data_IF_236622270581
#
_entry.id   IF_236622270581
#
_cell.length_a   1.000
_cell.length_b   1.000
_cell.length_c   1.000
_cell.angle_alpha   90.00
_cell.angle_beta   90.00
_cell.angle_gamma   90.00
#
_symmetry.space_group_name_H-M   'P 1'
#
loop_
_entity.id
_entity.type
_entity.pdbx_description
1 polymer ?
#
# COMPACT_ATOMS: atom_id res chain seq x y z
N UNK A 1 -6.31 23.20 7.59
CA UNK A 1 -5.78 22.15 8.52
C UNK A 1 -5.75 20.51 7.83
N UNK A 2 -5.00 20.10 7.45
CA UNK A 2 -5.10 18.76 6.22
C UNK A 2 -5.18 17.91 7.36
N UNK A 3 -5.62 16.63 6.74
CA UNK A 3 -6.04 15.03 7.57
C UNK A 3 -6.03 14.54 6.28
N UNK A 4 -5.73 12.96 7.01
CA UNK A 4 -6.07 11.55 6.40
C UNK A 4 -7.52 11.44 6.11
N UNK A 5 -8.59 11.70 5.13
CA UNK A 5 -9.48 11.26 4.67
C UNK A 5 -10.05 9.84 4.04
N UNK A 6 -8.99 8.50 4.11
CA UNK A 6 -9.63 7.76 3.94
C UNK A 6 -7.79 7.23 3.97
N UNK A 7 -7.92 5.31 4.37
CA UNK A 7 -7.09 4.75 4.58
C UNK A 7 -7.23 3.64 3.60
N UNK A 8 -6.37 2.84 2.77
CA UNK A 8 -6.99 1.34 2.24
C UNK A 8 -5.84 0.31 2.04
N UNK A 9 -5.53 -0.73 2.48
CA UNK A 9 -4.79 -1.95 2.29
C UNK A 9 -4.95 -2.41 0.67
N UNK A 10 -4.60 -2.34 -0.44
CA UNK A 10 -4.76 -2.42 -1.66
C UNK A 10 -3.74 -3.70 -2.39
N UNK A 11 -3.92 -4.78 -2.78
CA UNK A 11 -3.16 -5.88 -3.60
C UNK A 11 -2.68 -4.67 -4.70
N UNK A 12 -1.69 -5.41 -5.33
CA UNK A 12 -1.26 -4.72 -6.89
C UNK A 12 -0.46 -5.89 -7.80
N UNK A 13 -0.88 -7.07 -7.33
CA UNK A 13 -0.45 -8.18 -8.08
C UNK A 13 -0.21 -7.92 -9.87
N UNK A 14 0.56 -8.40 -10.47
CA UNK A 14 0.75 -8.19 -11.78
C UNK A 14 -0.64 -8.72 -12.50
N UNK A 15 -1.26 -10.07 -12.09
CA UNK A 15 -2.01 -11.03 -12.68
C UNK A 15 -3.54 -9.69 -12.67
N UNK A 16 -3.61 -8.95 -12.25
CA UNK A 16 -4.66 -7.54 -12.34
C UNK A 16 -4.88 -7.32 -13.47
N UNK A 17 -3.53 -7.00 -14.70
CA UNK A 17 -3.21 -6.25 -15.10
C UNK A 17 -3.23 -6.98 -16.42
N UNK A 18 -3.36 -8.32 -16.81
CA UNK A 18 -3.21 -9.27 -17.51
C UNK A 18 -4.35 -9.26 -18.37
N UNK A 19 -4.64 -9.81 -19.35
CA UNK A 19 -5.52 -9.53 -20.56
C UNK A 19 -6.87 -10.42 -19.41
N UNK A 20 -8.22 -9.71 -19.96
CA UNK A 20 -9.47 -10.59 -19.38
C UNK A 20 -8.88 -12.10 -19.69
N UNK A 21 -8.97 -12.31 -20.70
CA UNK A 21 -9.33 -13.97 -21.27
C UNK A 21 -8.16 -14.96 -20.41
N UNK A 22 -7.03 -14.52 -19.83
CA UNK A 22 -6.09 -15.39 -19.20
C UNK A 22 -6.27 -15.15 -17.63
N UNK A 23 -6.98 -14.10 -17.41
CA UNK A 23 -6.94 -14.17 -16.05
C UNK A 23 -8.61 -14.99 -15.50
N UNK A 24 -9.25 -15.10 -16.77
CA UNK A 24 -10.10 -16.14 -16.76
C UNK A 24 -9.48 -17.72 -16.87
N UNK A 25 -8.89 -17.89 -17.67
CA UNK A 25 -8.18 -18.93 -17.90
C UNK A 25 -7.42 -19.70 -16.53
N UNK A 26 -7.04 -19.22 -15.81
CA UNK A 26 -6.12 -19.07 -14.40
C UNK A 26 -7.18 -19.50 -13.64
N UNK A 27 -8.47 -18.88 -13.82
CA UNK A 27 -9.31 -19.14 -12.63
C UNK A 27 -10.35 -19.73 -12.62
N UNK A 28 -10.38 -20.75 -13.74
CA UNK A 28 -12.15 -21.88 -14.47
C UNK A 28 -12.61 -21.44 -14.62
N UNK A 29 -12.61 -20.11 -15.62
CA UNK A 29 -13.55 -18.94 -16.16
C UNK A 29 -14.53 -18.60 -15.30
N UNK A 30 -13.58 -17.54 -13.97
CA UNK A 30 -13.74 -17.05 -13.12
C UNK A 30 -13.25 -15.66 -12.90
N UNK A 31 -13.94 -14.41 -12.94
CA UNK A 31 -12.19 -13.55 -12.71
C UNK A 31 -12.33 -13.67 -11.29
N UNK A 32 -11.13 -12.73 -10.81
CA UNK A 32 -10.70 -12.38 -9.51
C UNK A 32 -11.65 -11.32 -8.62
N UNK A 33 -11.41 -11.48 -7.88
CA UNK A 33 -12.21 -10.57 -7.14
C UNK A 33 -11.94 -9.55 -6.95
N UNK A 34 -10.48 -9.09 -6.92
CA UNK A 34 -9.56 -7.71 -6.82
C UNK A 34 -9.70 -7.03 -8.03
N UNK A 35 -10.12 -7.38 -9.24
CA UNK A 35 -10.92 -6.40 -10.31
C UNK A 35 -11.61 -5.79 -9.88
N UNK A 36 -12.70 -6.88 -9.91
CA UNK A 36 -14.66 -5.78 -9.31
C UNK A 36 -14.08 -5.06 -8.63
N UNK A 37 -13.02 -5.30 -7.46
CA UNK A 37 -12.78 -4.77 -6.48
C UNK A 37 -12.39 -3.42 -6.52
N UNK A 38 -11.34 -3.56 -6.96
CA UNK A 38 -11.05 -1.91 -7.93
C UNK A 38 -12.09 -0.99 -8.48
N UNK A 39 -12.55 -1.68 -9.44
CA UNK A 39 -14.09 -0.60 -10.08
C UNK A 39 -14.63 -0.09 -8.96
N UNK A 40 -15.03 -1.32 -7.94
CA UNK A 40 -16.47 -0.74 -6.39
C UNK A 40 -15.37 0.46 -5.80
N UNK A 41 -14.06 0.03 -5.75
CA UNK A 41 -13.36 0.87 -4.42
C UNK A 41 -13.16 2.18 -5.52
N UNK A 42 -13.30 2.32 -6.57
CA UNK A 42 -13.19 3.69 -8.01
C UNK A 42 -14.76 4.90 -7.72
N UNK A 43 -15.57 3.80 -7.99
CA UNK A 43 -16.77 4.20 -7.23
C UNK A 43 -17.61 4.70 -6.64
N UNK A 44 -16.96 3.80 -5.21
CA UNK A 44 -17.47 4.31 -3.79
C UNK A 44 -16.38 5.16 -2.87
N UNK A 45 -14.99 5.08 -3.50
CA UNK A 45 -13.89 5.65 -2.58
C UNK A 45 -13.62 6.80 -3.67
N UNK A 46 -12.56 5.93 -4.85
CA UNK A 46 -12.19 7.75 -5.43
C UNK A 46 -12.83 8.55 -6.01
N UNK A 47 -14.14 8.32 -6.43
CA UNK A 47 -15.21 9.85 -7.33
C UNK A 47 -15.75 9.95 -6.17
N UNK A 48 -16.02 9.44 -4.77
CA UNK A 48 -17.11 10.66 -4.37
C UNK A 48 -16.44 11.34 -2.84
N UNK A 49 -15.25 10.77 -2.74
CA UNK A 49 -14.22 11.03 -1.19
C UNK A 49 -13.78 12.62 -1.25
N UNK A 50 -13.97 13.44 -1.27
CA UNK A 50 -13.50 14.39 -0.96
C UNK A 50 -11.70 14.80 -0.99
N UNK A 51 -10.77 14.37 -1.69
CA UNK A 51 -9.50 14.13 -1.32
C UNK A 51 -8.51 15.31 -2.21
N UNK A 52 -7.21 15.55 -1.94
CA UNK A 52 -6.63 16.46 -2.83
C UNK A 52 -5.36 15.29 -3.63
N UNK A 53 -4.92 14.69 -2.78
CA UNK A 53 -3.82 13.68 -3.08
C UNK A 53 -3.71 12.69 -2.55
N UNK A 54 -3.51 11.43 -3.33
CA UNK A 54 -3.09 9.87 -2.87
C UNK A 54 -1.76 10.11 -2.72
N UNK A 55 -1.11 9.41 -1.56
CA UNK A 55 -0.16 8.45 -1.44
C UNK A 55 -0.08 7.43 -1.17
N UNK A 56 0.90 6.71 -2.11
CA UNK A 56 0.86 5.49 -2.15
C UNK A 56 1.93 4.96 -1.55
N UNK A 57 1.87 3.77 -0.43
CA UNK A 57 3.04 3.65 0.60
C UNK A 57 3.65 2.16 -0.97
N UNK A 58 4.41 2.30 -1.43
CA UNK A 58 4.97 1.43 -2.21
C UNK A 58 5.96 0.38 -2.05
N UNK A 59 5.31 -1.31 -1.97
CA UNK A 59 6.19 -2.10 -1.13
C UNK A 59 7.49 -2.56 -2.18
N UNK A 60 6.97 -2.63 -3.56
CA UNK A 60 7.55 -2.75 -4.33
C UNK A 60 9.10 -1.62 -4.44
N UNK A 61 8.93 -0.18 -4.22
CA UNK A 61 10.30 0.75 -4.58
C UNK A 61 10.69 0.60 -3.12
N UNK A 62 12.06 -0.58 -3.27
CA UNK A 62 12.92 -0.76 -2.48
C UNK A 62 14.26 0.56 -2.45
N UNK A 63 14.41 0.77 -1.36
CA UNK A 63 15.70 1.88 -0.80
C UNK A 63 16.57 1.33 -0.10
N UNK A 64 17.73 1.84 0.53
CA UNK A 64 18.76 0.71 1.18
C UNK A 64 18.76 1.81 2.43
N UNK A 65 18.84 2.93 2.30
CA UNK A 65 19.36 3.55 3.74
C UNK A 65 18.42 4.99 4.46
N UNK A 66 17.68 5.13 3.41
CA UNK A 66 16.60 6.23 4.14
C UNK A 66 14.97 6.06 3.58
N UNK A 67 14.36 6.20 3.59
CA UNK A 67 12.80 6.25 3.06
C UNK A 67 12.85 7.46 2.10
N UNK A 68 12.43 7.28 0.62
CA UNK A 68 12.30 8.23 0.06
C UNK A 68 10.97 8.60 -0.64
N UNK A 69 10.69 9.91 -1.08
CA UNK A 69 8.97 10.11 -1.14
C UNK A 69 9.12 11.09 -2.66
N UNK A 70 8.24 10.74 -3.28
CA UNK A 70 8.36 11.43 -4.61
C UNK A 70 7.94 13.05 -4.73
N UNK A 71 8.55 13.67 -5.10
CA UNK A 71 8.47 15.62 -5.16
C UNK A 71 8.25 15.87 -6.62
N UNK A 72 8.28 15.22 -7.73
CA UNK A 72 8.20 15.56 -8.95
C UNK A 72 6.34 16.42 -9.26
N UNK A 73 6.45 17.38 -9.60
CA UNK A 73 5.41 18.42 -10.31
C UNK A 73 4.65 17.04 -11.03
N UNK A 74 5.00 16.80 -12.04
CA UNK A 74 4.42 16.04 -12.92
C UNK A 74 5.45 14.86 -13.51
N UNK A 75 4.68 13.27 -13.56
CA UNK A 75 5.46 11.81 -13.78
C UNK A 75 4.39 11.44 -14.94
N UNK A 76 5.37 11.57 -15.97
CA UNK A 76 4.40 10.66 -17.61
C UNK A 76 5.70 9.40 -18.13
N UNK A 77 4.93 8.33 -18.61
CA UNK A 77 5.95 7.85 -19.19
C UNK A 77 5.33 6.42 -19.49
N UNK A 78 6.26 5.26 -19.83
CA UNK A 78 6.01 4.15 -19.92
C UNK A 78 6.26 2.82 -19.38
N UNK A 79 5.66 2.07 -18.35
CA UNK A 79 6.42 1.43 -17.70
C UNK A 79 6.15 -0.15 -18.02
N UNK A 80 7.53 -0.92 -17.68
CA UNK A 80 7.49 -2.50 -17.93
C UNK A 80 7.91 -3.09 -16.72
N UNK A 81 7.45 -3.96 -16.30
CA UNK A 81 7.87 -4.62 -15.02
C UNK A 81 8.92 -5.19 -15.09
N UNK A 82 9.76 -5.41 -14.25
CA UNK A 82 11.27 -6.09 -14.41
C UNK A 82 10.61 -7.18 -14.00
N UNK A 83 9.80 -7.38 -12.83
CA UNK A 83 9.61 -8.49 -12.58
C UNK A 83 8.91 -9.43 -13.47
N UNK A 84 7.66 -8.88 -13.95
CA UNK A 84 6.91 -9.80 -15.08
C UNK A 84 6.90 -9.00 -16.56
N UNK A 85 7.88 -8.90 -17.00
CA UNK A 85 7.62 -7.95 -18.39
C UNK A 85 6.60 -8.55 -19.40
N UNK A 86 6.61 -9.76 -19.42
CA UNK A 86 5.20 -10.08 -20.10
C UNK A 86 4.05 -10.06 -19.94
N UNK A 87 3.41 -9.77 -18.60
CA UNK A 87 2.16 -9.63 -18.57
C UNK A 87 1.92 -8.06 -18.22
N UNK A 88 3.29 -7.01 -17.84
CA UNK A 88 3.28 -5.73 -17.87
C UNK A 88 4.01 -4.88 -18.91
N UNK A 89 3.80 -4.76 -19.74
CA UNK A 89 5.29 -3.90 -21.02
C UNK A 89 3.87 -2.74 -21.50
N UNK A 90 5.14 -1.69 -21.43
CA UNK A 90 4.74 -0.50 -22.07
C UNK A 90 3.72 0.58 -21.54
N UNK A 91 3.32 0.36 -20.27
CA UNK A 91 1.99 0.47 -19.77
C UNK A 91 2.28 2.01 -19.49
N UNK A 92 1.46 2.54 -19.90
CA UNK A 92 1.23 4.10 -19.93
C UNK A 92 0.60 4.96 -18.46
N UNK A 93 1.44 5.94 -18.14
CA UNK A 93 0.92 6.13 -16.59
C UNK A 93 1.48 7.83 -17.09
N UNK A 94 0.53 8.90 -16.40
CA UNK A 94 0.96 10.24 -16.47
C UNK A 94 -0.37 11.22 -15.83
N UNK A 95 0.33 11.28 -14.35
CA UNK A 95 -0.26 12.15 -13.46
C UNK A 95 0.61 13.05 -12.60
N UNK A 96 0.02 14.30 -12.15
CA UNK A 96 0.13 15.47 -10.89
C UNK A 96 0.72 14.58 -10.11
N UNK A 97 2.14 15.45 -9.65
CA UNK A 97 2.36 14.76 -8.05
C UNK A 97 2.40 16.00 -7.27
N UNK A 98 2.63 15.87 -5.81
CA UNK A 98 2.24 16.75 -4.97
C UNK A 98 3.85 17.27 -4.20
N UNK A 99 4.77 18.02 -4.66
CA UNK A 99 6.39 18.25 -4.47
C UNK A 99 6.01 19.02 -3.11
N UNK A 100 4.95 19.83 -3.07
CA UNK A 100 4.84 20.85 -1.61
C UNK A 100 4.65 19.68 -0.39
N UNK A 101 3.83 18.77 -0.45
CA UNK A 101 3.57 18.38 0.58
C UNK A 101 4.74 17.29 0.59
N UNK A 102 4.91 16.93 -0.47
CA UNK A 102 6.70 15.57 -0.12
C UNK A 102 7.94 16.69 0.92
N UNK A 103 8.07 17.92 0.19
CA UNK A 103 9.04 18.55 0.76
C UNK A 103 8.54 18.73 1.83
N UNK A 104 7.68 18.97 2.45
CA UNK A 104 6.59 19.52 3.63
C UNK A 104 7.22 17.99 5.12
N UNK A 105 7.23 16.86 4.12
CA UNK A 105 7.59 15.88 5.34
C UNK A 105 8.73 15.59 6.13
N UNK A 106 9.92 16.66 5.15
CA UNK A 106 11.24 16.61 5.87
C UNK A 106 11.50 17.55 7.34
N UNK A 107 10.55 18.29 7.25
CA UNK A 107 10.14 19.25 9.30
C UNK A 107 9.96 17.97 10.00
N UNK A 108 9.67 16.56 9.64
CA UNK A 108 9.26 15.84 10.76
C UNK A 108 9.98 14.31 11.05
N UNK A 109 11.27 14.42 10.33
CA UNK A 109 12.18 13.27 9.92
C UNK A 109 12.87 13.10 11.45
N UNK A 110 13.71 14.28 11.28
CA UNK A 110 14.38 14.45 12.65
C UNK A 110 13.18 14.02 14.23
N UNK A 111 12.06 14.95 14.40
CA UNK A 111 11.45 14.98 15.63
C UNK A 111 11.46 13.42 15.48
N UNK A 112 11.22 12.50 14.27
CA UNK A 112 10.44 11.29 14.54
C UNK A 112 11.91 10.06 14.65
N UNK A 113 13.20 10.81 14.24
CA UNK A 113 14.17 9.54 14.41
C UNK A 113 14.39 9.01 13.63
N UNK A 114 14.04 10.03 12.62
CA UNK A 114 13.68 9.08 11.18
C UNK A 114 14.71 9.74 9.96
N UNK A 115 15.08 9.30 8.59
CA UNK A 115 15.38 9.54 7.57
C UNK A 115 14.50 9.71 6.11
N UNK A 116 13.61 10.81 5.78
CA UNK A 116 13.24 10.70 4.13
C UNK A 116 13.74 12.09 3.47
N UNK A 117 13.88 11.49 2.44
CA UNK A 117 14.08 12.34 1.37
C UNK A 117 12.95 12.23 0.18
N UNK A 118 12.48 13.64 0.04
CA UNK A 118 12.00 14.06 -1.22
C UNK A 118 13.07 14.25 -2.07
N UNK A 119 12.53 13.83 -3.76
CA UNK A 119 13.05 13.29 -5.01
C UNK A 119 12.73 13.59 -5.85
N UNK A 120 12.87 14.86 -7.15
CA UNK A 120 12.16 14.81 -8.09
C UNK A 120 12.97 14.74 -9.38
N UNK A 121 13.86 13.99 -9.15
CA UNK A 121 14.73 13.50 -10.58
C UNK A 121 13.73 12.79 -11.83
N UNK A 122 13.63 13.26 -12.99
CA UNK A 122 13.03 12.96 -14.06
C UNK A 122 13.37 11.27 -14.17
N UNK A 123 14.54 11.30 -14.04
CA UNK A 123 14.63 9.87 -14.12
C UNK A 123 14.71 8.19 -13.14
N UNK A 124 14.09 8.96 -12.08
CA UNK A 124 13.75 8.38 -10.68
C UNK A 124 12.79 7.37 -11.73
N UNK A 125 12.64 5.84 -11.29
CA UNK A 125 12.08 4.90 -11.65
C UNK A 125 10.95 5.08 -10.99
N UNK A 126 9.74 4.41 -11.77
CA UNK A 126 8.18 4.50 -10.83
C UNK A 126 8.01 2.56 -10.85
N UNK A 127 7.55 1.97 -9.92
CA UNK A 127 6.93 0.78 -9.76
C UNK A 127 5.87 0.07 -9.91
N UNK A 128 5.58 -0.70 -10.18
CA UNK A 128 4.48 -1.74 -10.92
C UNK A 128 3.51 -1.31 -10.05
N UNK A 129 3.53 -1.24 -8.96
CA UNK A 129 2.81 -1.27 -7.28
C UNK A 129 1.66 -0.19 -7.04
N UNK A 130 2.73 1.34 -7.62
CA UNK A 130 1.98 2.61 -8.07
C UNK A 130 1.35 2.30 -9.41
N UNK A 131 1.58 1.87 -10.37
CA UNK A 131 1.25 2.48 -11.98
C UNK A 131 -0.07 1.24 -11.70
N UNK A 132 -0.05 0.33 -11.19
CA UNK A 132 -1.45 -0.77 -11.09
C UNK A 132 -2.57 -0.02 -10.18
N UNK A 133 -2.23 0.58 -9.30
CA UNK A 133 -3.26 1.31 -8.83
C UNK A 133 -3.85 2.58 -9.14
N UNK A 134 -2.91 3.17 -9.70
CA UNK A 134 -3.18 4.47 -10.80
C UNK A 134 -3.88 3.99 -12.27
N UNK A 135 -3.59 3.17 -12.12
CA UNK A 135 -4.18 2.82 -13.81
C UNK A 135 -5.74 2.25 -13.66
N UNK A 136 -6.32 1.60 -12.45
CA UNK A 136 -7.76 1.50 -12.22
C UNK A 136 -8.31 2.57 -11.59
N UNK A 137 -7.50 3.53 -10.96
CA UNK A 137 -7.86 3.74 -9.47
C UNK A 137 -8.03 5.14 -9.94
N UNK A 138 -6.69 6.21 -10.43
CA UNK A 138 -6.42 7.24 -10.66
C UNK A 138 -6.90 7.80 -12.21
N UNK A 139 -6.83 7.38 -13.28
CA UNK A 139 -7.02 7.72 -14.60
C UNK A 139 -8.11 8.33 -14.41
N UNK A 140 -8.56 9.73 -15.44
CA UNK A 140 -9.50 10.67 -15.33
C UNK A 140 -10.00 11.45 -14.31
N UNK A 141 -9.22 10.97 -13.10
CA UNK A 141 -9.39 11.86 -11.90
C UNK A 141 -8.09 12.79 -11.64
N UNK A 142 -8.84 14.04 -11.44
CA UNK A 142 -8.08 15.47 -11.18
C UNK A 142 -7.26 15.59 -9.90
N UNK A 143 -6.40 14.14 -9.93
CA UNK A 143 -5.97 14.00 -8.27
C UNK A 143 -4.25 14.14 -8.32
N UNK A 144 -3.59 14.56 -7.24
CA UNK A 144 -2.13 14.36 -7.40
C UNK A 144 -1.91 12.72 -6.52
N UNK A 145 -0.81 12.25 -6.44
CA UNK A 145 -0.23 10.63 -6.60
C UNK A 145 1.24 11.05 -6.27
N UNK A 146 1.31 10.16 -5.05
CA UNK A 146 3.05 10.80 -4.38
C UNK A 146 3.57 9.07 -4.19
N UNK A 147 4.32 8.75 -4.20
CA UNK A 147 4.34 7.50 -3.77
C UNK A 147 5.72 7.65 -2.67
N UNK A 148 5.72 6.55 -1.52
CA UNK A 148 6.64 6.22 -0.48
C UNK A 148 7.25 5.04 -0.87
N UNK A 149 8.72 5.22 -0.53
CA UNK A 149 9.67 4.02 -0.79
C UNK A 149 9.47 2.80 0.40
N UNK A 150 9.99 1.73 0.29
CA UNK A 150 10.43 0.58 1.42
C UNK A 150 11.84 0.67 1.76
N UNK A 151 12.41 1.46 2.74
CA UNK A 151 13.61 1.02 3.33
C UNK A 151 14.17 -0.36 3.37
N UNK A 152 14.83 -1.07 3.03
CA UNK A 152 14.76 -2.60 2.73
C UNK A 152 15.94 -2.94 4.36
N UNK A 153 16.54 -1.72 5.61
CA UNK A 153 17.19 -2.31 6.60
C UNK A 153 16.50 -1.89 7.55
N UNK A 154 15.11 -1.05 7.17
CA UNK A 154 13.95 -0.42 8.73
C UNK A 154 13.47 -1.57 8.82
N UNK A 155 13.47 -1.40 10.48
CA UNK A 155 12.62 -2.41 10.98
C UNK A 155 11.25 -2.03 10.98
N UNK A 156 10.62 -2.82 12.22
CA UNK A 156 8.73 -2.52 12.38
C UNK A 156 8.57 -0.87 12.99
N UNK A 157 9.34 -0.26 13.93
CA UNK A 157 9.20 0.60 14.49
C UNK A 157 9.96 1.90 13.28
N UNK A 158 10.86 1.52 12.57
CA UNK A 158 11.42 2.29 11.45
C UNK A 158 10.23 2.51 10.66
N UNK A 159 9.38 1.78 9.90
CA UNK A 159 8.31 2.16 9.33
C UNK A 159 7.24 3.15 9.84
N UNK A 160 7.10 2.88 11.07
CA UNK A 160 6.13 3.37 12.23
C UNK A 160 6.14 4.81 12.21
N UNK A 161 7.83 4.96 12.33
CA UNK A 161 8.06 6.44 12.76
C UNK A 161 7.94 7.03 11.48
N UNK A 162 8.53 6.71 10.31
CA UNK A 162 8.42 6.85 8.78
C UNK A 162 6.45 7.45 9.02
N UNK A 163 6.06 6.65 9.05
CA UNK A 163 4.34 6.99 9.38
C UNK A 163 4.15 8.01 10.23
N UNK A 164 4.85 8.07 11.28
CA UNK A 164 4.51 9.81 11.98
C UNK A 164 4.97 10.69 11.74
N UNK A 165 6.18 10.68 10.60
CA UNK A 165 6.17 11.78 9.77
C UNK A 165 5.55 12.40 9.27
N UNK A 166 4.94 11.15 7.95
CA UNK A 166 4.18 11.70 7.36
C UNK A 166 2.73 12.05 7.38
N UNK A 167 2.07 11.49 8.79
CA UNK A 167 1.10 12.15 9.14
C UNK A 167 0.92 13.60 10.03
N UNK A 168 2.56 13.77 10.53
CA UNK A 168 2.26 15.17 11.37
C UNK A 168 2.51 16.03 9.84
N UNK A 169 3.12 15.85 8.92
CA UNK A 169 3.13 16.59 7.49
C UNK A 169 1.59 16.74 7.22
N UNK A 170 1.21 15.85 7.17
CA UNK A 170 -0.21 15.67 6.86
C UNK A 170 -1.69 16.52 7.45
N UNK A 171 -1.37 16.56 8.83
CA UNK A 171 -1.96 17.46 9.58
C UNK A 171 -1.49 18.94 9.33
N UNK A 172 -0.18 19.47 9.41
CA UNK A 172 0.34 20.79 9.30
C UNK A 172 -0.15 21.32 7.84
N UNK A 173 -0.21 20.49 6.76
CA UNK A 173 -0.43 20.80 5.31
C UNK A 173 -2.16 21.36 5.43
N UNK A 174 -2.54 21.90 3.88
CA UNK A 174 -4.15 21.97 3.50
C UNK A 174 -4.37 20.78 2.71
N UNK A 175 -3.86 19.61 2.68
CA UNK A 175 -4.05 18.74 1.52
C UNK A 175 -5.09 17.87 2.91
N UNK A 176 -6.11 17.36 1.90
CA UNK A 176 -6.64 16.12 2.25
C UNK A 176 -6.29 15.01 1.24
N UNK A 177 -5.70 13.61 2.27
CA UNK A 177 -4.80 12.26 1.49
C UNK A 177 -5.76 11.57 1.71
N UNK A 178 -5.91 10.80 0.73
CA UNK A 178 -5.90 8.69 0.96
C UNK A 178 -4.76 8.57 0.62
N UNK A 179 -4.68 7.52 1.65
CA UNK A 179 -3.23 6.53 2.07
C UNK A 179 -3.73 5.70 1.55
N UNK A 180 -2.85 5.13 0.33
CA UNK A 180 -3.16 3.73 -0.45
C UNK A 180 -1.72 2.54 0.19
N UNK A 181 -1.97 1.90 1.27
CA UNK A 181 -0.68 1.13 1.01
C UNK A 181 -1.05 -0.13 0.43
N UNK A 182 -0.15 0.27 -0.39
CA UNK A 182 -0.29 -1.19 -1.89
C UNK A 182 0.91 -2.27 -1.48
N UNK A 183 0.12 -3.24 -1.44
CA UNK A 183 0.97 -4.77 -0.49
C UNK A 183 -0.09 -5.52 -0.27
N UNK A 184 0.73 -6.71 0.08
CA UNK A 184 -0.18 -7.77 0.26
C UNK A 184 0.39 -8.68 1.40
N UNK A 185 -0.22 -9.59 2.23
CA UNK A 185 -0.04 -9.99 3.44
C UNK A 185 1.14 -11.17 3.69
N UNK A 186 0.96 -12.64 3.65
CA UNK A 186 2.27 -13.66 3.81
C UNK A 186 2.45 -13.25 2.26
N UNK A 187 3.79 -13.44 2.34
CA UNK A 187 4.55 -13.63 1.06
C UNK A 187 5.20 -14.14 0.76
N UNK A 188 5.60 -15.17 0.33
CA UNK A 188 6.25 -16.71 0.26
C UNK A 188 5.86 -17.48 -1.15
N UNK A 189 6.94 -17.22 -1.99
CA UNK A 189 6.33 -17.84 -3.50
C UNK A 189 6.42 -19.42 -3.35
N UNK A 190 5.86 -19.97 -4.01
CA UNK A 190 6.07 -21.65 -4.51
C UNK A 190 7.68 -21.53 -5.50
N UNK A 191 8.00 -22.64 -5.76
CA UNK A 191 9.46 -22.69 -6.60
C UNK A 191 8.99 -22.79 -7.78
N UNK A 192 9.89 -22.35 -9.10
CA UNK A 192 9.78 -21.90 -10.14
C UNK A 192 8.97 -23.38 -10.69
N UNK A 193 9.04 -24.34 -10.86
CA UNK A 193 8.78 -25.79 -11.50
C UNK A 193 7.08 -26.01 -10.66
N UNK A 194 7.29 -25.45 -9.89
CA UNK A 194 5.61 -25.47 -8.76
C UNK A 194 4.92 -24.45 -9.31
N UNK A 195 5.37 -23.50 -9.89
CA UNK A 195 4.52 -22.04 -9.67
C UNK A 195 3.15 -21.94 -10.55
N UNK A 196 2.90 -22.73 -11.43
CA UNK A 196 2.06 -22.79 -12.23
C UNK A 196 0.84 -23.41 -11.52
N UNK A 197 1.06 -24.70 -10.76
CA UNK A 197 0.18 -25.65 -9.86
C UNK A 197 -0.89 -24.49 -8.98
N UNK A 198 -0.05 -23.39 -8.93
CA UNK A 198 -0.84 -22.49 -7.59
C UNK A 198 -1.25 -20.98 -8.17
N UNK A 199 -1.03 -20.88 -9.74
CA UNK A 199 -1.60 -19.50 -10.10
C UNK A 199 -3.18 -19.14 -9.78
N UNK A 200 -3.98 -20.06 -9.24
CA UNK A 200 -5.59 -19.76 -9.37
C UNK A 200 -5.07 -19.38 -7.95
N UNK A 201 -6.87 -18.35 -7.79
CA UNK A 201 -7.19 -17.14 -6.99
C UNK A 201 -7.71 -18.10 -5.55
N UNK A 202 -7.78 -19.44 -5.48
CA UNK A 202 -8.29 -20.01 -4.48
C UNK A 202 -7.32 -19.75 -3.18
N UNK A 203 -7.10 -19.53 -2.21
CA UNK A 203 -6.71 -19.92 -0.87
C UNK A 203 -6.18 -21.09 -0.42
N UNK A 204 -6.85 -22.05 -0.82
CA UNK A 204 -5.88 -23.15 -1.16
C UNK A 204 -4.04 -23.43 -1.58
N UNK A 205 -4.29 -22.66 -2.42
CA UNK A 205 -2.62 -22.06 -2.75
C UNK A 205 -1.81 -21.33 -1.87
N UNK A 206 -2.23 -20.83 -0.82
CA UNK A 206 -1.38 -19.59 -0.09
C UNK A 206 -0.62 -21.15 0.31
N UNK A 207 0.91 -20.51 0.58
CA UNK A 207 2.30 -21.13 0.72
C UNK A 207 2.17 -22.20 1.86
N UNK A 208 1.52 -21.63 3.07
CA UNK A 208 1.13 -22.89 4.04
C UNK A 208 -0.31 -22.64 4.49
N UNK A 209 -0.84 -23.49 5.44
CA UNK A 209 -1.85 -23.78 5.95
C UNK A 209 -1.77 -22.63 7.21
N UNK A 210 -0.67 -22.12 7.81
CA UNK A 210 -0.36 -21.19 9.05
C UNK A 210 -0.19 -20.02 8.58
N UNK A 211 -0.20 -19.95 7.52
CA UNK A 211 0.21 -18.50 6.45
C UNK A 211 -1.22 -18.48 6.29
N UNK A 212 -1.73 -19.05 5.69
CA UNK A 212 -3.11 -18.65 4.87
C UNK A 212 -4.38 -18.16 6.61
N UNK A 213 -4.14 -19.36 7.37
CA UNK A 213 -4.44 -19.11 9.00
C UNK A 213 -4.11 -17.34 9.71
N UNK A 214 -2.67 -17.47 9.67
CA UNK A 214 -2.54 -15.72 9.85
C UNK A 214 -3.18 -14.26 9.11
N UNK A 215 -3.02 -14.75 7.96
CA UNK A 215 -3.40 -13.28 6.83
C UNK A 215 -4.84 -13.33 7.38
N UNK A 216 -5.96 -14.77 7.14
CA UNK A 216 -7.19 -14.51 7.72
C UNK A 216 -7.45 -13.37 8.98
N UNK A 217 -6.68 -14.30 10.08
CA UNK A 217 -6.71 -13.44 11.40
C UNK A 217 -6.58 -12.33 11.72
N UNK A 218 -5.46 -11.73 10.25
CA UNK A 218 -5.11 -10.60 10.66
C UNK A 218 -6.38 -9.15 9.72
N UNK A 219 -7.43 -10.13 9.02
CA UNK A 219 -8.72 -9.70 8.10
C UNK A 219 -9.76 -9.27 9.40
N UNK A 220 -9.48 -10.43 10.28
CA UNK A 220 -10.53 -10.37 10.81
C UNK A 220 -9.83 -9.02 11.93
N UNK A 221 -9.25 -9.07 12.11
CA UNK A 221 -8.75 -7.98 13.11
C UNK A 221 -8.84 -6.65 12.48
N UNK A 222 -8.58 -6.21 11.86
CA UNK A 222 -9.17 -5.16 10.78
C UNK A 222 -10.23 -4.83 10.82
N UNK A 223 -11.38 -5.76 9.78
CA UNK A 223 -12.88 -5.52 10.23
C UNK A 223 -13.53 -5.24 11.48
N UNK A 224 -12.64 -6.01 12.15
CA UNK A 224 -13.11 -5.09 13.70
C UNK A 224 -12.47 -3.82 14.20
N UNK A 225 -11.70 -3.43 13.25
CA UNK A 225 -10.63 -2.67 13.91
C UNK A 225 -9.73 -2.55 14.79
N UNK A 226 -9.45 -3.58 15.39
CA UNK A 226 -8.13 -4.00 16.35
C UNK A 226 -7.20 -3.51 15.72
N UNK A 227 -6.37 -2.46 15.69
CA UNK A 227 -4.82 -1.97 14.47
C UNK A 227 -3.93 -2.38 15.67
N UNK A 228 -4.48 -2.57 17.33
CA UNK A 228 -3.49 -2.64 18.53
C UNK A 228 -3.23 -4.20 18.59
N UNK A 229 -4.04 -5.23 18.07
CA UNK A 229 -3.32 -6.24 18.01
C UNK A 229 -2.67 -7.02 16.96
N UNK A 230 -2.81 -6.07 15.73
CA UNK A 230 -2.09 -6.23 14.50
C UNK A 230 -0.75 -5.81 14.69
N UNK A 231 -0.34 -4.40 15.20
CA UNK A 231 0.60 -3.96 15.84
C UNK A 231 1.77 -5.07 16.48
N UNK A 232 0.49 -5.17 17.61
CA UNK A 232 1.70 -6.33 19.20
C UNK A 232 1.25 -7.67 18.84
N UNK A 233 0.96 -8.31 17.71
CA UNK A 233 1.47 -9.01 16.99
C UNK A 233 2.68 -9.32 15.91
N UNK A 234 2.98 -8.32 15.32
CA UNK A 234 3.90 -8.19 14.00
C UNK A 234 5.26 -9.48 14.37
N UNK A 235 5.77 -9.42 15.75
CA UNK A 235 6.84 -10.41 15.51
C UNK A 235 6.55 -11.75 15.37
N UNK A 236 5.23 -12.31 15.62
CA UNK A 236 4.97 -13.80 14.93
C UNK A 236 4.23 -13.55 13.44
N UNK A 237 3.99 -12.33 12.65
CA UNK A 237 3.38 -12.43 11.54
C UNK A 237 4.72 -12.58 10.76
N UNK A 238 5.74 -11.71 10.97
CA UNK A 238 7.03 -11.81 9.96
C UNK A 238 7.59 -12.93 10.03
N UNK A 239 7.79 -14.09 10.79
CA UNK A 239 7.56 -15.42 10.64
C UNK A 239 7.03 -16.05 9.43
N UNK A 240 6.11 -15.27 8.52
CA UNK A 240 5.47 -16.10 7.07
C UNK A 240 5.90 -14.53 6.28
N UNK A 241 6.89 -13.99 6.42
CA UNK A 241 7.65 -12.86 5.38
C UNK A 241 6.54 -12.34 4.67
N UNK A 242 6.07 -11.24 5.51
CA UNK A 242 4.87 -9.97 4.65
C UNK A 242 5.40 -9.44 3.95
N UNK A 243 4.98 -9.49 2.56
CA UNK A 243 5.95 -7.80 1.87
C UNK A 243 5.93 -6.83 2.20
N UNK A 244 7.41 -7.05 1.76
CA UNK A 244 8.33 -6.10 2.38
C UNK A 244 8.46 -5.38 3.93
N UNK A 245 7.84 -6.39 4.34
CA UNK A 245 8.10 -6.69 6.29
C UNK A 245 6.82 -5.80 6.81
N UNK A 246 5.50 -5.74 5.78
CA UNK A 246 4.60 -5.57 5.86
C UNK A 246 4.62 -3.74 6.22
N UNK A 247 5.35 -3.24 5.54
CA UNK A 247 5.90 -1.43 5.25
C UNK A 247 5.08 -1.04 5.07
N UNK A 248 4.18 -1.37 4.17
CA UNK A 248 2.98 -0.41 3.69
C UNK A 248 1.63 -0.47 4.67
N UNK A 249 1.65 -1.67 5.53
CA UNK A 249 0.99 -1.13 6.86
C UNK A 249 1.15 -0.52 7.79
N UNK A 250 2.65 -0.82 7.84
CA UNK A 250 2.89 -0.34 9.03
C UNK A 250 3.27 1.56 8.91
N UNK A 251 3.52 1.62 7.63
CA UNK A 251 3.80 3.27 7.71
C UNK A 251 2.52 4.24 7.59
N UNK A 252 1.08 3.08 6.90
CA UNK A 252 -0.07 3.82 7.23
C UNK A 252 -0.09 3.76 8.77
N UNK A 253 -0.18 3.05 9.19
CA UNK A 253 0.13 2.57 10.69
C UNK A 253 0.28 3.82 11.28
N UNK A 254 1.33 4.38 11.61
CA UNK A 254 2.16 5.05 12.30
C UNK A 254 1.33 6.57 11.76
N UNK A 255 0.84 7.09 10.71
CA UNK A 255 0.35 8.35 9.96
C UNK A 255 -0.85 8.03 10.33
N UNK A 256 -2.12 6.87 10.83
CA UNK A 256 -3.62 6.99 11.51
C UNK A 256 -3.11 6.96 12.87
N UNK A 257 -2.45 7.13 13.55
CA UNK A 257 -2.01 6.88 15.08
C UNK A 257 -2.22 5.43 15.94
N UNK A 258 -1.60 4.38 15.13
CA UNK A 258 -1.13 3.20 15.20
C UNK A 258 -2.58 2.64 16.35
N UNK A 259 -1.93 2.58 17.73
CA UNK A 259 -3.27 1.04 18.69
C UNK A 259 -4.27 2.15 18.52
N UNK A 260 -4.19 3.37 18.30
CA UNK A 260 -5.56 4.44 18.80
C UNK A 260 -6.28 3.95 17.79
N UNK A 261 -6.01 3.70 16.38
CA UNK A 261 -7.04 3.53 15.63
C UNK A 261 -7.71 2.17 15.49
N UNK A 262 -9.07 2.68 15.21
CA UNK A 262 -10.19 2.09 15.67
C UNK A 262 -11.21 1.84 13.97
N UNK A 263 -10.54 2.77 13.32
CA UNK A 263 -11.25 2.18 11.93
C UNK A 263 -11.45 0.87 11.53
N UNK A 264 -12.76 0.44 10.64
CA UNK A 264 -13.15 -0.75 10.83
C UNK A 264 -13.46 -1.13 9.44
N UNK A 265 -12.69 -2.21 9.02
CA UNK A 265 -12.25 -2.62 7.88
C UNK A 265 -13.38 -2.64 7.22
N UNK A 266 -13.55 -2.40 5.58
CA UNK A 266 -14.75 -2.57 4.60
C UNK A 266 -13.95 -3.57 3.84
N UNK A 267 -14.51 -4.36 3.48
CA UNK A 267 -13.67 -5.47 2.17
C UNK A 267 -14.71 -4.98 0.66
N UNK A 268 -13.15 -4.55 0.34
CA UNK A 268 -13.66 -4.62 -1.47
C UNK A 268 -13.01 -5.88 -2.52
N UNK A 269 -12.72 -6.74 -2.06
CA UNK A 269 -12.28 -8.12 -2.72
C UNK A 269 -12.27 -9.41 -1.50
N UNK A 270 -12.46 -10.56 -1.94
CA UNK A 270 -12.59 -11.48 -1.60
C UNK A 270 -10.92 -11.78 -0.82
N UNK A 271 -10.50 -12.25 0.14
CA UNK A 271 -9.09 -13.10 0.38
C UNK A 271 -8.78 -13.54 -0.59
N UNK A 272 -7.89 -13.91 -1.33
CA UNK A 272 -7.39 -14.39 -2.34
C UNK A 272 -5.50 -14.97 -2.20
N UNK A 273 -5.17 -16.10 -3.31
CA UNK A 273 -3.99 -16.38 -3.71
C UNK A 273 -3.39 -15.71 -4.77
N UNK A 274 -2.06 -15.44 -4.84
CA UNK A 274 -1.47 -15.12 -6.19
C UNK A 274 -0.30 -15.66 -5.83
N UNK A 275 0.27 -17.12 -6.24
CA UNK A 275 1.57 -17.86 -6.54
C UNK A 275 1.74 -18.08 -4.98
N UNK A 276 1.08 -18.14 -4.34
CA UNK A 276 1.22 -18.71 -2.21
C UNK A 276 1.47 -17.10 -1.71
N UNK A 277 1.20 -16.21 -2.31
CA UNK A 277 1.07 -15.01 -1.78
C UNK A 277 -0.83 -14.56 -1.14
N UNK A 278 -0.43 -13.79 0.05
CA UNK A 278 -1.77 -13.43 0.27
C UNK A 278 -2.47 -11.71 -0.39
N UNK A 279 -3.46 -12.48 -0.61
CA UNK A 279 -4.30 -10.64 -1.53
C UNK A 279 -5.40 -10.49 -1.07
N UNK A 280 -5.71 -9.15 -0.57
CA UNK A 280 -6.80 -8.46 -0.22
C UNK A 280 -6.78 -7.30 -0.46
N UNK A 281 -8.08 -6.87 -1.06
CA UNK A 281 -8.43 -4.84 -0.81
C UNK A 281 -9.30 -4.37 0.21
N UNK A 282 -8.72 -3.76 1.25
CA UNK A 282 -9.59 -4.03 2.87
C UNK A 282 -9.46 -2.11 2.51
N UNK A 283 -10.77 -1.36 2.99
CA UNK A 283 -11.00 0.12 3.33
C UNK A 283 -11.27 0.25 4.51
N UNK A 284 -10.34 1.58 4.81
CA UNK A 284 -11.24 2.52 6.57
C UNK A 284 -11.43 3.79 5.97
N UNK A 285 -12.22 3.68 5.99
CA UNK A 285 -13.46 4.86 5.96
C UNK A 285 -12.97 6.24 7.27
N UNK A 286 -12.86 7.41 6.87
CA UNK A 286 -12.20 8.31 8.42
C UNK A 286 -13.27 8.21 9.21
N UNK A 287 -12.92 7.77 10.67
CA UNK A 287 -14.23 7.56 11.65
C UNK A 287 -14.39 8.69 11.71
N UNK A 288 -15.82 8.69 12.92
CA UNK A 288 -16.16 9.92 12.97
C UNK A 288 -15.47 10.75 14.84
N UNK A 289 -14.74 12.27 14.00
CA UNK A 289 -13.79 12.56 14.99
C UNK A 289 -12.36 12.79 13.78
N UNK A 290 -12.13 12.19 12.84
CA UNK A 290 -11.13 11.72 12.20
C UNK A 290 -10.33 10.17 12.37
N UNK A 291 -9.28 10.18 12.12
CA UNK A 291 -8.22 9.19 12.31
C UNK A 291 -7.47 9.52 13.75
N UNK A 292 -6.90 8.87 14.04
CA UNK A 292 -6.35 9.61 15.53
C UNK A 292 -5.03 10.05 14.89
N UNK A 293 -4.81 11.21 15.44
CA UNK A 293 -3.39 11.76 15.39
C UNK A 293 -1.85 10.96 15.31
N UNK A 294 -1.24 11.23 14.45
CA UNK A 294 0.18 10.23 14.85
C UNK A 294 0.90 11.15 16.84
N UNK A 295 1.73 9.58 16.74
CA UNK A 295 2.37 9.89 18.59
C UNK A 295 2.48 11.11 18.47
N UNK A 296 2.14 11.89 19.37
CA UNK A 296 3.25 13.34 19.31
C UNK A 296 4.71 12.84 20.33
N UNK A 297 5.57 12.60 19.64
CA UNK A 297 6.85 12.08 20.10
C UNK A 297 8.33 12.74 19.43
N UNK A 298 9.08 12.52 20.35
CA UNK A 298 10.82 13.02 19.69
C UNK A 298 11.45 12.24 20.29
N UNK A 299 11.89 11.52 18.71
CA UNK A 299 13.02 10.56 19.23
C UNK A 299 14.27 10.69 18.55
N UNK A 300 15.14 10.00 19.13
CA UNK A 300 16.76 10.04 18.90
C UNK A 300 16.50 9.31 17.53
N UNK A 301 17.88 9.97 16.65
CA UNK A 301 18.43 9.20 15.57
C UNK A 301 19.15 8.21 15.84
N UNK A 302 20.05 8.60 17.58
CA UNK A 302 21.12 7.66 17.91
C UNK A 302 20.54 6.51 18.69
#
# INVERSE_FOLDING_TARGET
MGEVVGAAILAHVPTVMLPKETRLELNDGKEISLVPGFEKFRKDVMEKLDYDTVIVLDSHWATTVEFVITSHDHREGKYTAEELPRGMSQIPYSFKGDPELAESVVKYDEKNGTWITPISDPYLPIMYATVNLWDYLGKGLDKRWVSVSVCQTATTEDFLRAGRALGEAIRDSDRKVLLLASGALSHTFYKLRDLRKHEASDPIHIFSPEARAADEERIEWFKAGDHKRVLETMPEFLKFKPEANFSHYLTMAGAIGEEANTSKGEMYSDYENSVGTGQVHIYFPKPEGGFPQPKDMVLSRD
#
